data_IF_082168012919
#
_entry.id   IF_082168012919
#
_cell.length_a   1.000
_cell.length_b   1.000
_cell.length_c   1.000
_cell.angle_alpha   90.00
_cell.angle_beta   90.00
_cell.angle_gamma   90.00
#
_symmetry.space_group_name_H-M   'P 1'
#
loop_
_entity.id
_entity.type
_entity.pdbx_description
1 polymer ?
#
# COMPACT_ATOMS: atom_id res chain seq x y z
N UNK A 1 -6.79 -8.40 -24.19
CA UNK A 1 -6.59 -9.59 -23.81
C UNK A 1 -5.10 -9.71 -22.79
N UNK A 2 -4.47 -8.40 -22.96
CA UNK A 2 -2.94 -8.40 -22.04
C UNK A 2 -3.75 -7.35 -20.53
N UNK A 3 -4.82 -7.19 -20.27
CA UNK A 3 -5.53 -6.43 -18.94
C UNK A 3 -5.78 -8.00 -18.22
N UNK A 4 -6.30 -8.91 -18.87
CA UNK A 4 -6.92 -10.08 -18.26
C UNK A 4 -5.75 -10.72 -17.66
N UNK A 5 -4.23 -10.96 -18.39
CA UNK A 5 -3.09 -11.53 -17.78
C UNK A 5 -2.67 -10.69 -16.80
N UNK A 6 -2.61 -9.47 -16.73
CA UNK A 6 -2.31 -8.56 -15.65
C UNK A 6 -3.24 -9.12 -14.29
N UNK A 7 -4.59 -8.66 -14.62
CA UNK A 7 -5.29 -9.14 -13.34
C UNK A 7 -5.21 -10.04 -12.59
N UNK A 8 -4.63 -11.07 -13.90
CA UNK A 8 -4.27 -12.80 -13.20
C UNK A 8 -3.33 -12.53 -12.33
N UNK A 9 -1.97 -11.79 -12.97
CA UNK A 9 -0.47 -11.99 -12.75
C UNK A 9 -0.48 -11.12 -11.16
N UNK A 10 -0.60 -10.23 -11.33
CA UNK A 10 -0.45 -8.82 -10.35
C UNK A 10 -0.65 -9.78 -8.91
N UNK A 11 -1.83 -9.95 -8.26
CA UNK A 11 -1.88 -10.23 -7.10
C UNK A 11 -0.95 -11.64 -6.66
N UNK A 12 -0.40 -12.36 -7.73
CA UNK A 12 0.62 -13.54 -7.44
C UNK A 12 1.81 -12.91 -6.98
N UNK A 13 2.25 -11.35 -7.31
CA UNK A 13 3.53 -10.95 -6.62
C UNK A 13 3.51 -10.52 -5.48
N UNK A 14 2.44 -10.84 -4.69
CA UNK A 14 2.70 -10.48 -3.39
C UNK A 14 3.57 -11.03 -2.78
N UNK A 15 2.79 -12.83 -2.95
CA UNK A 15 3.81 -14.06 -1.98
C UNK A 15 4.52 -15.33 -3.25
N UNK A 16 4.30 -14.62 -4.57
CA UNK A 16 5.81 -15.42 -5.75
C UNK A 16 6.83 -15.36 -4.45
N UNK A 17 7.53 -16.47 -4.68
CA UNK A 17 8.97 -16.72 -4.44
C UNK A 17 10.14 -16.32 -5.89
N UNK A 18 11.00 -15.64 -5.46
CA UNK A 18 12.10 -14.69 -6.31
C UNK A 18 12.01 -15.17 -7.80
N UNK A 19 11.99 -16.94 -8.20
CA UNK A 19 12.50 -17.18 -9.27
C UNK A 19 10.98 -16.79 -10.21
N UNK A 20 9.84 -17.02 -9.58
CA UNK A 20 8.31 -16.92 -10.01
C UNK A 20 8.16 -15.35 -10.41
N UNK A 21 8.87 -14.54 -9.16
CA UNK A 21 8.86 -13.32 -9.71
C UNK A 21 9.46 -12.42 -11.24
N UNK A 22 10.85 -12.92 -11.08
CA UNK A 22 11.48 -12.54 -12.49
C UNK A 22 10.67 -13.83 -13.33
N UNK A 23 10.10 -14.66 -13.51
CA UNK A 23 9.08 -15.11 -14.64
C UNK A 23 8.20 -13.88 -15.04
N UNK A 24 7.21 -13.47 -13.37
CA UNK A 24 6.58 -12.55 -14.04
C UNK A 24 7.01 -11.23 -14.20
N UNK A 25 8.13 -10.98 -14.23
CA UNK A 25 8.98 -9.46 -14.59
C UNK A 25 9.14 -9.61 -16.00
N UNK A 26 9.80 -11.08 -16.45
CA UNK A 26 9.96 -11.03 -17.83
C UNK A 26 8.45 -11.40 -19.32
N UNK A 27 7.61 -12.30 -18.27
CA UNK A 27 6.01 -11.99 -18.77
C UNK A 27 5.56 -10.64 -18.95
N UNK A 28 6.15 -9.61 -18.35
CA UNK A 28 5.42 -7.59 -18.24
C UNK A 28 6.35 -7.44 -18.97
N UNK A 29 7.56 -7.72 -19.07
CA UNK A 29 9.06 -6.99 -20.35
C UNK A 29 7.86 -7.31 -21.84
N UNK A 30 7.65 -8.77 -21.75
CA UNK A 30 6.93 -9.29 -22.81
C UNK A 30 5.56 -8.76 -23.42
N UNK A 31 5.06 -8.59 -22.32
CA UNK A 31 3.50 -8.06 -22.62
C UNK A 31 3.73 -6.49 -23.33
N UNK A 32 4.59 -5.95 -22.66
CA UNK A 32 4.78 -4.29 -22.92
C UNK A 32 5.26 -3.90 -24.18
N UNK A 33 5.83 -5.30 -25.07
CA UNK A 33 6.36 -5.52 -26.54
C UNK A 33 4.76 -5.24 -27.31
N UNK A 34 4.29 -5.51 -26.82
CA UNK A 34 2.26 -5.77 -27.32
C UNK A 34 1.35 -4.50 -27.15
N UNK A 35 1.70 -4.01 -25.74
CA UNK A 35 0.61 -3.20 -24.92
C UNK A 35 1.77 -2.13 -24.14
N UNK A 36 2.29 -0.90 -25.22
CA UNK A 36 3.24 0.41 -24.76
C UNK A 36 2.82 1.06 -23.73
N UNK A 37 1.34 1.01 -22.93
CA UNK A 37 1.21 1.49 -21.98
C UNK A 37 1.49 1.19 -20.80
N UNK A 38 2.09 -0.11 -20.72
CA UNK A 38 2.71 -1.41 -19.60
C UNK A 38 4.44 -0.68 -19.69
N UNK A 39 5.13 -0.28 -20.89
CA UNK A 39 6.24 -0.21 -20.55
C UNK A 39 6.82 0.54 -19.46
N UNK A 40 6.49 1.59 -19.08
CA UNK A 40 6.49 2.10 -18.08
C UNK A 40 6.72 1.25 -16.50
N UNK A 41 5.58 0.71 -16.45
CA UNK A 41 5.07 -0.14 -15.04
C UNK A 41 5.73 -1.55 -15.11
N UNK A 42 6.51 -2.25 -16.39
CA UNK A 42 7.10 -3.37 -16.47
C UNK A 42 8.49 -3.17 -16.33
N UNK A 43 9.42 -2.04 -16.68
CA UNK A 43 10.21 -1.59 -16.54
C UNK A 43 10.46 -1.36 -14.66
N UNK A 44 9.58 -0.59 -14.44
CA UNK A 44 9.70 -0.21 -13.14
C UNK A 44 9.58 -1.31 -12.03
N UNK A 45 8.67 -2.54 -12.33
CA UNK A 45 8.94 -3.56 -11.52
C UNK A 45 9.98 -4.60 -11.56
N UNK A 46 11.16 -4.51 -12.90
CA UNK A 46 11.80 -5.52 -13.35
C UNK A 46 13.17 -4.49 -12.60
N UNK A 47 13.24 -3.12 -12.52
CA UNK A 47 13.65 -2.45 -11.31
C UNK A 47 14.07 -3.06 -9.99
N UNK A 48 12.44 -2.83 -9.73
CA UNK A 48 12.30 -3.14 -8.30
C UNK A 48 13.06 -4.77 -7.50
N UNK A 49 12.71 -5.49 -8.70
CA UNK A 49 13.47 -6.62 -8.49
C UNK A 49 14.86 -7.37 -9.16
N UNK A 50 15.76 -5.89 -9.39
CA UNK A 50 17.18 -6.08 -9.78
C UNK A 50 18.20 -7.50 -8.97
N UNK A 51 18.65 -7.98 -9.25
CA UNK A 51 20.12 -8.93 -8.95
C UNK A 51 21.32 -8.26 -9.34
N UNK A 52 21.83 -8.60 -8.31
CA UNK A 52 23.10 -8.24 -7.94
C UNK A 52 23.80 -8.92 -9.17
N UNK A 53 24.92 -8.20 -9.91
CA UNK A 53 25.92 -8.74 -10.71
C UNK A 53 27.14 -9.28 -10.38
N UNK A 54 27.42 -8.92 -8.72
CA UNK A 54 28.43 -9.41 -8.35
C UNK A 54 28.39 -10.79 -7.77
N UNK A 55 27.28 -11.11 -7.24
CA UNK A 55 26.47 -11.94 -5.86
C UNK A 55 25.51 -12.67 -6.58
N UNK A 56 25.86 -14.19 -6.67
CA UNK A 56 24.93 -15.21 -6.95
C UNK A 56 23.52 -14.88 -6.21
N UNK A 57 22.29 -14.76 -6.54
CA UNK A 57 21.50 -14.63 -5.32
C UNK A 57 21.25 -13.45 -4.91
N UNK A 58 21.86 -12.49 -4.42
CA UNK A 58 21.61 -11.55 -4.44
C UNK A 58 21.03 -9.94 -4.75
N UNK A 59 20.18 -9.48 -4.48
CA UNK A 59 19.59 -8.21 -4.86
C UNK A 59 20.46 -6.79 -5.14
N UNK A 60 20.23 -6.13 -6.55
CA UNK A 60 20.34 -4.73 -6.39
C UNK A 60 20.03 -3.75 -5.61
N UNK A 61 20.40 -3.46 -4.44
CA UNK A 61 19.30 -2.58 -3.39
C UNK A 61 19.56 -1.11 -3.69
N UNK A 62 20.82 -0.76 -5.04
CA UNK A 62 20.57 0.43 -5.27
C UNK A 62 19.58 0.42 -6.21
N UNK A 63 19.52 -0.19 -7.38
CA UNK A 63 18.78 -0.02 -8.43
C UNK A 63 17.00 -0.20 -7.93
N UNK A 64 17.20 -0.95 -7.47
CA UNK A 64 15.54 -1.28 -6.33
C UNK A 64 15.64 0.14 -5.58
N UNK A 65 16.33 0.40 -4.68
CA UNK A 65 15.85 1.46 -3.90
C UNK A 65 15.12 3.14 -4.82
N UNK A 66 16.63 3.14 -6.19
CA UNK A 66 16.50 4.00 -7.41
C UNK A 66 14.98 3.60 -7.94
N UNK A 67 13.82 2.76 -7.85
CA UNK A 67 12.98 2.33 -8.89
C UNK A 67 11.63 2.82 -7.88
N UNK A 68 12.18 2.44 -7.01
CA UNK A 68 10.63 3.23 -5.74
C UNK A 68 10.47 4.54 -5.59
N UNK A 69 12.47 5.49 -5.54
CA UNK A 69 12.66 6.72 -5.48
C UNK A 69 11.50 7.47 -7.19
N UNK A 70 11.65 6.71 -7.84
CA UNK A 70 10.65 6.96 -9.46
C UNK A 70 9.69 7.42 -9.23
N UNK A 71 8.64 6.47 -8.09
CA UNK A 71 7.27 6.58 -8.37
C UNK A 71 6.77 7.71 -7.37
N UNK A 72 5.95 8.61 -8.06
CA UNK A 72 6.05 9.27 -7.40
C UNK A 72 4.29 9.61 -7.67
N UNK A 73 3.11 10.92 -7.26
CA UNK A 73 1.94 10.81 -7.70
C UNK A 73 1.63 11.34 -8.76
N UNK A 74 2.63 12.11 -9.70
CA UNK A 74 2.23 11.74 -11.12
C UNK A 74 2.66 10.44 -11.80
N UNK A 75 3.20 9.44 -11.38
CA UNK A 75 3.18 8.10 -11.99
C UNK A 75 2.09 7.30 -11.68
N UNK A 76 1.58 7.91 -10.51
CA UNK A 76 0.40 7.37 -10.14
C UNK A 76 -1.09 7.73 -11.05
N UNK A 77 -1.01 9.04 -11.44
CA UNK A 77 -1.49 9.71 -12.14
C UNK A 77 -1.68 9.25 -13.71
N UNK A 78 -0.55 8.83 -14.42
CA UNK A 78 -0.44 8.16 -15.58
C UNK A 78 -1.07 6.86 -15.61
N UNK A 79 -0.55 6.26 -14.63
CA UNK A 79 -0.79 4.78 -14.73
C UNK A 79 -2.36 4.19 -14.58
N UNK A 80 -2.58 2.94 -15.14
CA UNK A 80 -4.20 2.91 -15.40
C UNK A 80 -3.97 1.58 -13.40
N UNK A 81 -5.35 1.58 -13.12
CA UNK A 81 -5.63 0.84 -12.25
C UNK A 81 -4.68 -0.31 -12.11
N UNK A 82 -4.62 -0.77 -12.92
CA UNK A 82 -5.06 -2.21 -13.38
C UNK A 82 -3.00 -2.29 -13.70
N UNK A 83 -2.10 -1.25 -14.03
CA UNK A 83 -1.12 -1.53 -13.78
C UNK A 83 -0.15 -0.77 -12.72
N UNK A 84 -1.16 -0.26 -11.97
CA UNK A 84 -0.35 -0.11 -10.31
C UNK A 84 -1.28 -1.00 -9.46
N UNK A 85 -1.83 -1.93 -9.65
CA UNK A 85 -2.07 -3.31 -9.29
C UNK A 85 -0.78 -4.13 -8.69
N UNK A 86 0.62 -4.39 -10.11
CA UNK A 86 1.21 -4.59 -10.14
C UNK A 86 2.76 -4.31 -9.15
N UNK A 87 2.91 -2.62 -9.18
CA UNK A 87 3.80 -1.93 -8.53
C UNK A 87 2.91 -2.29 -6.67
N UNK A 88 1.67 -1.96 -6.35
CA UNK A 88 1.48 -2.21 -5.18
C UNK A 88 1.34 -3.70 -4.76
N UNK A 89 1.56 -4.64 -5.01
CA UNK A 89 1.40 -6.17 -4.94
C UNK A 89 2.85 -6.62 -5.11
N UNK A 90 3.93 -5.93 -5.39
CA UNK A 90 5.28 -5.70 -5.16
C UNK A 90 5.62 -5.43 -4.05
N UNK A 91 5.49 -3.93 -3.81
CA UNK A 91 5.49 -3.32 -2.78
C UNK A 91 5.00 -3.97 -1.45
N UNK A 92 3.68 -4.54 -1.75
CA UNK A 92 3.36 -5.58 -0.07
C UNK A 92 3.72 -6.72 -0.01
N UNK A 93 5.03 -7.36 -0.86
CA UNK A 93 5.55 -8.59 -0.27
C UNK A 93 7.10 -7.61 -0.21
N UNK A 94 7.72 -6.75 -0.59
CA UNK A 94 8.70 -6.11 0.03
C UNK A 94 8.43 -5.84 1.50
N UNK A 95 7.26 -5.08 1.80
CA UNK A 95 6.96 -4.73 2.81
C UNK A 95 7.61 -5.76 3.86
N UNK A 96 6.89 -7.18 3.69
CA UNK A 96 7.38 -8.26 4.66
C UNK A 96 8.21 -8.97 4.53
N UNK A 97 9.62 -8.55 4.03
CA UNK A 97 10.81 -8.31 3.92
C UNK A 97 11.60 -8.52 5.31
N UNK A 98 12.79 -8.94 5.34
CA UNK A 98 13.38 -9.16 6.29
C UNK A 98 14.81 -8.04 6.52
N UNK A 99 14.70 -7.11 5.02
CA UNK A 99 15.47 -6.75 4.61
C UNK A 99 14.96 -5.16 4.93
N UNK A 100 15.71 -4.52 5.93
CA UNK A 100 15.01 -3.06 5.88
C UNK A 100 14.50 -2.07 5.19
N UNK A 101 15.84 -2.41 4.05
CA UNK A 101 16.18 -1.12 2.72
C UNK A 101 14.59 -1.54 2.11
N UNK A 102 14.22 -2.44 2.02
CA UNK A 102 13.22 -3.11 1.23
C UNK A 102 12.01 -2.65 1.69
N UNK A 103 12.16 -2.89 3.58
CA UNK A 103 10.58 -2.52 3.93
C UNK A 103 9.92 -1.15 4.11
N UNK A 104 11.60 -0.64 4.25
CA UNK A 104 10.93 1.29 4.44
C UNK A 104 10.96 1.44 2.70
N UNK A 105 11.39 1.31 2.08
CA UNK A 105 11.31 1.83 0.31
C UNK A 105 9.65 1.37 0.12
N UNK A 106 9.43 0.12 -0.06
CA UNK A 106 7.92 -0.47 0.10
C UNK A 106 6.68 0.44 0.71
N UNK A 107 6.74 0.57 2.11
CA UNK A 107 6.11 1.36 3.09
C UNK A 107 6.19 2.70 3.33
N UNK A 108 7.15 3.72 2.18
CA UNK A 108 7.08 4.99 1.73
C UNK A 108 6.18 4.78 0.97
N UNK A 109 6.43 3.59 -0.06
CA UNK A 109 5.42 4.25 -1.63
C UNK A 109 3.97 3.60 -1.05
N UNK A 110 3.68 2.98 -0.58
CA UNK A 110 2.51 2.53 0.09
C UNK A 110 1.90 3.70 1.19
N UNK A 111 2.40 4.32 1.70
CA UNK A 111 2.40 5.57 2.82
C UNK A 111 1.70 6.72 1.53
N UNK A 112 2.64 7.29 0.37
CA UNK A 112 2.75 7.76 -0.87
C UNK A 112 1.37 7.81 -1.61
N UNK A 113 0.79 6.63 -1.58
CA UNK A 113 -0.11 5.81 -2.11
C UNK A 113 -1.90 6.36 -1.35
N UNK A 114 -1.61 5.95 -0.28
CA UNK A 114 -2.60 6.45 0.61
C UNK A 114 -2.77 7.95 0.93
N UNK A 115 -1.65 8.89 0.32
CA UNK A 115 -1.90 10.29 0.37
C UNK A 115 -2.64 10.66 -1.36
N UNK A 116 -2.19 10.05 -2.19
CA UNK A 116 -2.71 9.79 -3.55
C UNK A 116 -4.10 9.96 -3.18
N UNK A 117 -4.49 8.67 -2.76
CA UNK A 117 -5.72 8.00 -2.61
C UNK A 117 -6.73 9.01 -1.95
N UNK A 118 -6.18 9.92 -1.00
CA UNK A 118 -6.92 10.56 -0.01
C UNK A 118 -7.15 11.88 -0.68
N UNK A 119 -6.34 12.42 -1.86
CA UNK A 119 -6.35 13.73 -2.83
C UNK A 119 -7.66 13.08 -3.97
N UNK A 120 -7.78 12.22 -4.47
CA UNK A 120 -9.19 11.40 -5.21
C UNK A 120 -9.92 11.78 -4.20
N UNK A 121 -10.30 10.98 -2.70
CA UNK A 121 -11.15 11.25 -2.76
C UNK A 121 -11.93 12.74 -1.89
N UNK A 122 -10.90 13.31 -1.51
CA UNK A 122 -11.34 14.91 -1.79
C UNK A 122 -11.65 15.44 -2.49
N UNK A 123 -11.18 15.62 -4.14
CA UNK A 123 -11.58 16.79 -5.09
C UNK A 123 -12.45 15.74 -5.44
N UNK A 124 -13.53 14.91 -5.26
CA UNK A 124 -14.67 14.22 -5.60
C UNK A 124 -15.52 14.54 -4.22
N UNK A 125 -15.21 14.79 -3.14
CA UNK A 125 -16.10 15.68 -2.12
C UNK A 125 -16.10 17.10 -2.37
N UNK A 126 -15.66 17.94 -2.78
CA UNK A 126 -15.08 19.54 -3.29
C UNK A 126 -16.23 19.47 -4.75
N UNK A 127 -16.66 18.16 -5.68
CA UNK A 127 -16.82 18.68 -6.71
C UNK A 127 -18.43 18.04 -6.55
N UNK A 128 -18.65 17.76 -5.46
CA UNK A 128 -20.03 16.73 -5.32
C UNK A 128 -20.99 18.53 -5.18
N UNK A 129 -19.78 19.30 -3.70
CA UNK A 129 -20.60 20.69 -3.23
C UNK A 129 -20.98 21.99 -3.80
N UNK A 130 -20.42 21.83 -5.25
CA UNK A 130 -20.65 22.87 -6.20
C UNK A 130 -21.39 22.08 -7.40
N UNK A 131 -22.57 22.53 -6.76
CA UNK A 131 -24.25 21.86 -7.70
C UNK A 131 -24.45 23.63 -7.99
N UNK A 132 -23.90 23.25 -9.71
CA UNK A 132 -24.29 24.11 -10.56
C UNK A 132 -23.19 24.12 -11.97
N UNK A 133 -22.21 23.44 -12.01
CA UNK A 133 -21.49 23.73 -12.82
C UNK A 133 -21.19 22.42 -13.65
N UNK A 134 -21.96 21.52 -14.89
CA UNK A 134 -21.32 20.78 -15.90
C UNK A 134 -20.06 20.96 -16.11
N UNK A 135 -18.98 20.68 -15.28
CA UNK A 135 -17.85 20.22 -15.71
C UNK A 135 -17.62 18.79 -16.45
N UNK A 136 -17.17 18.73 -17.12
CA UNK A 136 -17.02 17.61 -18.25
C UNK A 136 -16.01 17.01 -17.12
N UNK A 137 -16.58 15.93 -16.79
CA UNK A 137 -15.37 14.58 -16.05
C UNK A 137 -14.43 14.54 -16.59
N UNK A 138 -13.28 14.56 -15.99
CA UNK A 138 -12.28 14.14 -16.36
C UNK A 138 -12.06 13.09 -16.30
N UNK A 139 -11.62 12.25 -17.48
CA UNK A 139 -11.28 10.99 -18.23
C UNK A 139 -10.43 10.30 -17.16
N UNK A 140 -11.12 10.44 -15.60
CA UNK A 140 -10.06 10.39 -14.43
C UNK A 140 -9.56 8.84 -14.52
N UNK A 141 -8.39 8.26 -14.64
CA UNK A 141 -8.16 6.65 -14.56
C UNK A 141 -8.65 6.72 -13.16
N UNK A 142 -8.65 6.74 -12.42
CA UNK A 142 -8.89 6.87 -10.53
C UNK A 142 -10.19 7.79 -10.56
N UNK A 143 -10.93 6.87 -9.42
CA UNK A 143 -12.36 7.11 -8.80
C UNK A 143 -11.98 7.04 -7.21
N UNK A 144 -12.75 7.74 -6.66
CA UNK A 144 -12.97 7.30 -5.34
C UNK A 144 -13.20 6.02 -4.72
N UNK A 145 -13.82 5.32 -5.36
CA UNK A 145 -14.50 4.16 -4.78
C UNK A 145 -13.29 2.74 -5.43
N UNK A 146 -12.41 3.20 -6.27
CA UNK A 146 -11.65 2.27 -6.94
C UNK A 146 -10.58 2.66 -5.85
N UNK A 147 -9.95 3.24 -5.40
CA UNK A 147 -8.89 3.88 -4.79
C UNK A 147 -9.26 3.04 -3.08
N UNK A 148 -10.78 3.42 -2.28
CA UNK A 148 -11.36 2.45 -1.26
C UNK A 148 -11.24 1.11 -1.59
N UNK A 149 -11.89 0.86 -2.90
CA UNK A 149 -11.43 -0.72 -2.70
C UNK A 149 -9.96 -1.41 -2.48
N UNK A 150 -9.07 -0.63 -3.60
CA UNK A 150 -7.75 -1.42 -3.23
C UNK A 150 -7.35 -0.97 -1.92
N UNK A 151 -7.67 0.10 -1.40
CA UNK A 151 -7.08 0.51 0.46
C UNK A 151 -7.94 -0.82 1.16
N UNK A 152 -9.02 -0.89 1.07
CA UNK A 152 -9.79 -1.76 1.98
C UNK A 152 -9.52 -3.63 1.89
N UNK A 153 -10.23 -4.04 0.66
CA UNK A 153 -9.72 -4.98 -0.38
C UNK A 153 -8.77 -5.60 -0.38
N UNK A 154 -7.93 -5.03 -0.68
CA UNK A 154 -6.59 -5.23 -1.28
C UNK A 154 -5.45 -5.07 -0.28
N UNK A 155 -5.03 -3.97 0.26
CA UNK A 155 -3.90 -3.49 0.99
C UNK A 155 -4.44 -4.42 2.19
N UNK A 156 -5.34 -3.58 2.83
CA UNK A 156 -5.85 -4.00 3.96
C UNK A 156 -5.53 -5.91 4.49
N UNK A 157 -5.87 -6.51 3.07
CA UNK A 157 -6.38 -7.55 3.33
C UNK A 157 -5.04 -8.51 3.39
N UNK A 158 -3.78 -8.00 2.34
CA UNK A 158 -2.68 -8.70 2.98
C UNK A 158 -2.16 -8.24 3.48
N UNK A 159 -2.37 -7.08 4.18
CA UNK A 159 -1.19 -6.59 5.61
C UNK A 159 -1.89 -7.79 6.13
N UNK A 160 -3.54 -8.07 6.85
CA UNK A 160 -4.00 -8.77 7.72
C UNK A 160 -3.43 -10.77 7.73
N UNK A 161 -3.51 -10.48 6.26
CA UNK A 161 -2.63 -11.75 5.98
C UNK A 161 -1.11 -12.35 6.30
N UNK A 162 -0.39 -11.25 5.91
CA UNK A 162 1.15 -11.40 6.55
C UNK A 162 1.49 -11.41 7.84
N UNK A 163 0.37 -10.59 8.48
CA UNK A 163 0.74 -10.48 10.48
C UNK A 163 -0.23 -11.54 11.17
N UNK A 164 -1.12 -12.66 10.27
CA UNK A 164 -1.70 -13.53 10.83
C UNK A 164 -0.88 -14.74 10.74
N UNK A 165 0.04 -14.81 9.32
CA UNK A 165 0.76 -15.94 9.56
C UNK A 165 1.92 -15.89 9.83
N UNK A 166 2.44 -14.61 10.40
CA UNK A 166 3.57 -14.57 10.98
C UNK A 166 4.67 -14.31 9.64
N UNK A 167 4.56 -13.94 8.49
CA UNK A 167 5.36 -13.49 7.93
C UNK A 167 6.18 -12.43 7.68
N UNK A 168 5.77 -11.21 9.19
CA UNK A 168 6.53 -10.33 8.87
C UNK A 168 5.77 -9.82 10.64
N UNK A 169 6.99 -8.78 11.09
CA UNK A 169 7.17 -8.47 12.74
C UNK A 169 5.44 -7.84 12.64
N UNK A 170 4.98 -7.30 11.49
CA UNK A 170 3.69 -6.85 11.45
C UNK A 170 3.48 -4.63 11.86
N UNK A 171 4.91 -4.28 12.31
CA UNK A 171 5.48 -3.31 12.71
C UNK A 171 4.95 -2.28 11.58
N UNK A 172 5.60 -2.64 11.04
CA UNK A 172 5.47 -2.03 9.65
C UNK A 172 4.51 -1.42 9.40
N UNK A 173 3.31 -2.37 8.77
CA UNK A 173 2.12 -2.79 8.93
C UNK A 173 1.28 -1.61 9.19
N UNK A 174 1.45 -2.10 10.86
CA UNK A 174 0.25 -1.15 11.91
C UNK A 174 0.66 0.43 12.03
N UNK A 175 2.45 0.57 11.27
CA UNK A 175 2.27 1.86 10.69
C UNK A 175 1.89 2.49 9.87
N UNK A 176 1.35 1.56 8.65
CA UNK A 176 1.31 1.89 7.41
C UNK A 176 -0.48 2.19 7.56
N UNK A 177 -1.13 1.25 8.83
CA UNK A 177 -2.41 1.63 9.27
C UNK A 177 -2.54 2.68 10.03
N UNK A 178 -1.80 3.23 10.68
CA UNK A 178 -1.51 4.57 11.43
C UNK A 178 -1.44 5.80 9.72
N UNK A 179 -0.71 5.62 9.09
CA UNK A 179 -1.27 6.92 8.05
C UNK A 179 -2.63 6.15 7.78
N UNK A 180 -3.39 5.33 7.11
CA UNK A 180 -4.39 5.67 6.48
C UNK A 180 -5.74 5.92 7.72
N UNK A 181 -5.44 5.77 8.99
CA UNK A 181 -6.36 6.29 10.10
C UNK A 181 -6.06 7.65 9.85
N UNK A 182 -4.94 8.25 9.40
CA UNK A 182 -4.88 9.99 9.81
C UNK A 182 -5.32 10.28 8.69
N UNK A 183 -5.04 10.04 7.46
CA UNK A 183 -4.51 10.54 6.51
C UNK A 183 -5.97 10.29 5.43
N UNK A 184 -6.95 9.19 5.81
CA UNK A 184 -7.99 8.92 4.90
C UNK A 184 -9.24 9.61 5.91
N UNK A 185 -9.52 10.81 6.38
CA UNK A 185 -11.05 11.25 7.25
C UNK A 185 -11.71 10.79 6.70
N UNK A 186 -12.10 10.44 5.42
CA UNK A 186 -13.59 9.85 4.99
C UNK A 186 -13.43 8.06 4.74
N UNK A 187 -12.53 7.68 4.98
CA UNK A 187 -12.90 6.28 4.67
C UNK A 187 -13.02 5.49 6.05
N UNK A 188 -14.79 5.72 5.95
CA UNK A 188 -15.47 4.71 6.55
C UNK A 188 -15.23 3.91 8.14
N UNK A 189 -14.72 2.90 8.02
CA UNK A 189 -14.93 2.39 9.79
C UNK A 189 -13.23 2.87 10.44
N UNK A 190 -11.81 2.80 9.39
CA UNK A 190 -10.86 3.62 10.05
C UNK A 190 -10.72 5.09 10.41
N UNK A 191 -12.05 5.56 10.43
CA UNK A 191 -12.27 7.04 11.09
C UNK A 191 -12.30 6.55 12.48
N UNK A 192 -13.23 5.36 13.15
CA UNK A 192 -13.32 4.92 14.51
C UNK A 192 -11.82 4.53 15.07
N UNK A 193 -10.93 4.52 14.52
CA UNK A 193 -9.61 4.41 15.45
C UNK A 193 -9.10 5.70 14.67
N UNK A 194 -9.32 6.55 14.93
CA UNK A 194 -8.84 7.93 14.72
C UNK A 194 -8.47 8.62 16.63
N UNK A 195 -9.21 7.89 17.07
CA UNK A 195 -8.81 8.04 19.04
C UNK A 195 -7.42 7.54 19.34
N UNK A 196 -7.12 6.08 18.55
CA UNK A 196 -5.59 5.57 18.56
C UNK A 196 -4.61 6.55 18.96
N UNK A 197 -4.62 7.17 17.58
CA UNK A 197 -3.54 8.48 17.11
C UNK A 197 -3.38 9.50 18.21
N UNK A 198 -2.32 9.81 18.01
CA UNK A 198 -1.74 10.95 18.93
C UNK A 198 -0.71 11.59 18.08
N UNK A 199 -0.35 12.98 18.48
CA UNK A 199 0.48 13.98 18.02
C UNK A 199 1.70 13.54 19.21
N UNK A 200 1.73 13.21 20.40
CA UNK A 200 2.91 12.69 21.48
C UNK A 200 2.79 10.84 21.25
N UNK A 201 4.36 11.31 20.38
CA UNK A 201 4.52 9.75 20.24
C UNK A 201 4.75 8.89 21.51
N UNK A 202 4.34 8.83 22.48
CA UNK A 202 4.57 8.57 23.92
C UNK A 202 3.54 8.06 24.55
N UNK A 203 2.10 8.24 23.39
CA UNK A 203 0.77 7.90 23.73
C UNK A 203 0.07 7.65 22.57
N UNK A 204 0.76 7.64 21.51
CA UNK A 204 0.44 6.76 20.10
C UNK A 204 0.53 5.42 20.12
N UNK A 205 -1.25 4.71 20.12
CA UNK A 205 -1.01 3.05 20.40
C UNK A 205 -0.65 2.83 19.15
N UNK A 206 -0.10 2.85 17.75
CA UNK A 206 0.05 2.23 16.70
C UNK A 206 1.72 2.42 16.58
N UNK A 207 1.81 3.57 17.18
CA UNK A 207 3.63 3.62 17.65
C UNK A 207 4.23 2.66 18.35
N UNK A 208 3.29 2.62 19.89
CA UNK A 208 3.98 2.13 21.09
C UNK A 208 3.40 0.59 21.09
N UNK A 209 2.30 -0.24 20.40
CA UNK A 209 2.32 -1.51 20.43
C UNK A 209 3.39 -2.63 20.12
N UNK A 210 4.18 -2.04 19.59
CA UNK A 210 5.02 -2.79 18.95
C UNK A 210 6.81 -2.06 19.40
N UNK A 211 6.31 -1.34 20.34
CA UNK A 211 7.80 -0.66 21.36
C UNK A 211 8.85 -2.04 22.30
N UNK A 212 10.07 -1.65 21.80
CA UNK A 212 10.85 -2.91 22.63
C UNK A 212 10.33 -2.72 24.14
N UNK A 213 10.21 -0.93 24.67
CA UNK A 213 9.64 -0.90 26.13
C UNK A 213 8.20 -1.42 26.62
N UNK A 214 8.22 -2.61 27.15
CA UNK A 214 7.33 -3.49 27.66
C UNK A 214 5.80 -2.47 28.43
N UNK A 215 6.70 -1.41 29.16
CA UNK A 215 6.17 -0.48 29.81
C UNK A 215 4.39 0.61 28.57
N UNK A 216 5.54 0.77 27.50
CA UNK A 216 5.21 1.65 26.61
C UNK A 216 3.88 0.64 25.94
N UNK A 217 4.38 -0.77 25.58
CA UNK A 217 3.30 -1.79 25.02
C UNK A 217 2.06 -1.82 25.63
N UNK A 218 2.19 -1.79 27.10
CA UNK A 218 0.99 -1.90 28.21
C UNK A 218 0.42 -0.73 28.02
N UNK A 219 0.80 0.72 27.90
CA UNK A 219 -0.39 1.78 27.81
C UNK A 219 -0.90 1.46 26.68
N UNK A 220 -0.33 1.26 25.49
CA UNK A 220 -0.80 1.42 24.42
C UNK A 220 -1.97 0.50 24.08
N UNK A 221 -2.02 -1.22 24.74
CA UNK A 221 -3.08 -1.64 25.01
C UNK A 221 -4.18 -1.62 25.91
N UNK A 222 -3.56 -0.43 27.61
CA UNK A 222 -4.69 0.03 28.22
C UNK A 222 -5.63 1.30 27.34
N UNK A 223 -4.92 1.90 26.46
CA UNK A 223 -5.69 3.04 25.47
C UNK A 223 -6.43 2.24 24.69
N UNK A 224 -5.91 1.20 24.32
CA UNK A 224 -7.24 0.79 22.82
C UNK A 224 -8.12 0.18 23.91
N UNK A 225 -7.85 -0.69 24.91
CA UNK A 225 -8.99 -0.97 25.78
C UNK A 225 -10.34 -0.35 26.47
N UNK A 226 -9.48 0.68 26.30
CA UNK A 226 -10.77 2.18 26.92
C UNK A 226 -11.13 2.58 25.69
N UNK A 227 -10.69 3.14 24.26
CA UNK A 227 -11.33 3.41 23.28
C UNK A 227 -12.19 2.23 22.39
N UNK A 228 -12.24 0.62 23.14
CA UNK A 228 -13.16 0.19 22.54
C UNK A 228 -14.55 0.18 23.44
N UNK A 229 -14.13 -0.32 24.75
CA UNK A 229 -15.23 0.13 25.36
C UNK A 229 -16.00 1.65 25.70
N UNK A 230 -15.27 2.68 25.43
CA UNK A 230 -15.95 4.17 25.17
C UNK A 230 -16.50 4.13 23.55
N UNK A 231 -15.94 3.20 22.79
CA UNK A 231 -16.79 3.26 21.56
C UNK A 231 -17.83 2.02 21.12
N UNK A 232 -18.87 2.37 20.19
CA UNK A 232 -19.79 1.61 19.83
C UNK A 232 -19.00 0.46 17.99
N UNK A 233 -17.43 0.35 18.38
CA UNK A 233 -16.52 -0.11 17.51
C UNK A 233 -17.26 -1.17 16.77
N UNK A 234 -17.84 -1.31 15.92
CA UNK A 234 -18.19 -2.48 15.10
C UNK A 234 -17.07 -3.74 15.46
N UNK A 235 -18.07 -4.46 16.47
CA UNK A 235 -17.10 -5.93 17.22
C UNK A 235 -17.34 -7.10 15.48
N UNK A 236 -16.87 -7.13 14.90
CA UNK A 236 -17.26 -8.36 13.66
C UNK A 236 -18.08 -9.60 14.83
N UNK A 237 -19.57 -9.69 14.23
CA UNK A 237 -20.22 -11.08 14.67
C UNK A 237 -19.22 -12.47 14.07
N UNK A 238 -19.40 -13.07 15.25
CA UNK A 238 -18.53 -14.36 14.93
C UNK A 238 -18.67 -15.03 13.58
#
# INVERSE_FOLDING_TARGET
RTSKIIDTVSPLLVDAEPDVRLCICDLLISLAKIDSSLDLVAKCISDMNATSPMEVDDLDYVTIIDAYAKIDADFFNKSSEQHMMIILSQSLYNMSSQELTLTDSARNLLCSFVEFAASILCQEASAHSDIGKEVSKPDASWTGDRVLWIMNKFILKHIGDAVNRGISSGKGEILLIRKMVITLAYAGNLAAFRRLCSEDNEVDFFKNVFSIQAHRRAKATKRFAKVIKDSSVPVPEE
#
